data_IF_391559624358
#
_entry.id   IF_391559624358
#
_cell.length_a   1.000
_cell.length_b   1.000
_cell.length_c   1.000
_cell.angle_alpha   90.00
_cell.angle_beta   90.00
_cell.angle_gamma   90.00
#
_symmetry.space_group_name_H-M   'P 1'
#
loop_
_entity.id
_entity.type
_entity.pdbx_description
1 polymer ?
#
# COMPACT_ATOMS: atom_id res chain seq x y z
N UNK A 1 -11.23 -24.37 -24.05
CA UNK A 1 -12.18 -23.67 -23.36
C UNK A 1 -11.64 -23.85 -21.62
N UNK A 2 -11.23 -22.74 -20.82
CA UNK A 2 -10.74 -23.25 -19.72
C UNK A 2 -11.79 -22.00 -19.01
N UNK A 3 -12.65 -23.09 -18.25
CA UNK A 3 -13.21 -21.80 -17.45
C UNK A 3 -12.54 -21.36 -16.40
N UNK A 4 -12.63 -19.94 -16.25
CA UNK A 4 -12.06 -18.89 -15.41
C UNK A 4 -13.00 -18.86 -14.52
N UNK A 5 -12.78 -19.49 -13.30
CA UNK A 5 -12.96 -19.91 -12.20
C UNK A 5 -12.88 -18.43 -11.29
N UNK A 6 -13.41 -17.36 -11.41
CA UNK A 6 -13.58 -16.21 -10.59
C UNK A 6 -13.24 -16.38 -8.89
N UNK A 7 -11.79 -15.94 -8.77
CA UNK A 7 -11.33 -15.95 -7.61
C UNK A 7 -12.60 -15.09 -6.70
N UNK A 8 -13.03 -15.96 -5.42
CA UNK A 8 -13.72 -15.31 -4.71
C UNK A 8 -13.19 -15.18 -3.73
N UNK A 9 -11.68 -14.79 -3.51
CA UNK A 9 -10.88 -14.21 -2.35
C UNK A 9 -10.93 -12.68 -2.40
N UNK A 10 -10.96 -12.48 -1.05
CA UNK A 10 -11.14 -10.07 -1.56
C UNK A 10 -9.33 -10.16 -1.50
N UNK A 11 -9.77 -9.06 -1.68
CA UNK A 11 -8.45 -8.01 -2.36
C UNK A 11 -7.82 -7.27 -1.34
N UNK A 12 -6.51 -7.13 -0.56
CA UNK A 12 -6.44 -5.87 0.55
C UNK A 12 -5.67 -4.51 -0.46
N UNK A 13 -6.03 -3.89 0.21
CA UNK A 13 -6.06 -2.38 -0.71
C UNK A 13 -5.29 -1.78 0.51
N UNK A 14 -3.85 -1.15 -0.34
CA UNK A 14 -2.85 -0.60 0.34
C UNK A 14 -3.01 0.96 0.02
N UNK A 15 -3.07 1.59 1.07
CA UNK A 15 -2.35 2.87 0.25
C UNK A 15 -1.32 3.10 0.04
N UNK A 16 -0.61 3.45 -1.30
CA UNK A 16 0.34 3.82 -1.94
C UNK A 16 0.44 5.28 -2.67
N UNK A 17 1.36 5.79 -2.02
CA UNK A 17 2.24 7.57 -2.61
C UNK A 17 2.23 7.17 -4.19
N UNK A 18 1.50 7.64 -4.96
CA UNK A 18 1.40 7.23 -6.42
C UNK A 18 2.16 8.21 -6.73
N UNK A 19 2.92 9.67 -6.20
CA UNK A 19 4.26 10.53 -6.78
C UNK A 19 5.93 9.32 -6.32
N UNK A 20 5.69 8.49 -5.58
CA UNK A 20 6.91 8.02 -4.71
C UNK A 20 6.70 6.61 -4.78
N UNK A 21 5.17 5.84 -4.81
CA UNK A 21 5.47 4.71 -4.95
C UNK A 21 5.78 3.85 -3.37
N UNK A 22 5.82 4.54 -2.57
CA UNK A 22 5.99 4.19 -0.61
C UNK A 22 4.54 3.56 -0.48
N UNK A 23 4.82 2.64 0.47
CA UNK A 23 3.78 2.20 1.22
C UNK A 23 3.49 3.29 2.38
N UNK A 24 2.16 4.17 2.46
CA UNK A 24 1.92 5.14 3.50
C UNK A 24 2.12 4.36 4.72
N UNK A 25 1.28 3.14 5.07
CA UNK A 25 1.91 2.23 6.04
C UNK A 25 3.40 2.17 6.52
N UNK A 26 3.87 2.07 5.65
CA UNK A 26 5.59 1.64 5.80
C UNK A 26 6.42 2.53 6.30
N UNK A 27 5.47 4.06 5.93
CA UNK A 27 6.00 4.93 6.41
C UNK A 27 5.55 5.46 7.92
N UNK A 28 4.70 4.73 8.27
CA UNK A 28 3.92 5.41 9.26
C UNK A 28 3.11 6.67 9.86
N UNK A 29 3.00 7.06 8.39
CA UNK A 29 2.28 8.50 7.84
C UNK A 29 0.46 8.16 8.74
N UNK A 30 0.28 8.92 9.67
CA UNK A 30 -1.60 8.27 9.65
C UNK A 30 -2.09 9.27 8.79
N UNK A 31 -3.23 9.21 8.52
CA UNK A 31 -3.98 8.94 7.50
C UNK A 31 -4.60 10.94 7.98
N UNK A 32 -4.56 11.57 8.75
CA UNK A 32 -4.78 12.86 9.50
C UNK A 32 -3.76 13.33 8.42
N UNK A 33 -2.48 13.39 8.35
CA UNK A 33 -1.45 13.64 7.24
C UNK A 33 -1.31 13.44 5.88
N UNK A 34 -2.05 12.89 5.67
CA UNK A 34 -1.87 12.65 3.87
C UNK A 34 -2.17 13.87 3.21
N UNK A 35 -1.52 14.08 2.27
CA UNK A 35 -1.50 15.16 1.40
C UNK A 35 -2.80 14.44 0.25
N UNK A 36 -4.29 14.99 0.29
CA UNK A 36 -5.02 14.30 -0.28
C UNK A 36 -5.16 15.40 -1.40
N UNK A 37 -6.08 14.37 -2.95
CA UNK A 37 -5.79 15.23 -3.91
C UNK A 37 -6.92 14.35 -4.90
N UNK A 38 -7.58 14.67 -5.99
CA UNK A 38 -8.63 14.50 -6.42
C UNK A 38 -7.99 14.09 -8.42
N UNK A 39 -8.08 13.39 -8.46
CA UNK A 39 -7.96 13.37 -10.03
C UNK A 39 -9.08 12.41 -10.82
N UNK A 40 -9.58 13.13 -11.65
CA UNK A 40 -10.65 11.55 -12.89
C UNK A 40 -11.62 11.46 -11.37
N UNK A 41 -12.01 12.06 -10.76
CA UNK A 41 -13.32 12.04 -9.45
C UNK A 41 -12.73 10.82 -8.66
N UNK A 42 -11.71 10.23 -8.49
CA UNK A 42 -10.88 9.26 -7.31
C UNK A 42 -9.81 10.19 -6.57
N UNK A 43 -9.81 10.04 -5.50
CA UNK A 43 -9.47 10.22 -4.40
C UNK A 43 -7.69 9.39 -4.29
N UNK A 44 -7.03 10.14 -4.42
CA UNK A 44 -5.14 10.32 -4.09
C UNK A 44 -4.73 10.59 -2.93
N UNK A 45 -3.76 9.74 -2.27
CA UNK A 45 -3.02 10.20 -1.18
C UNK A 45 -1.81 9.95 -1.28
N UNK A 46 -1.30 11.30 -0.84
CA UNK A 46 0.26 11.15 -1.19
C UNK A 46 1.21 11.33 0.16
N UNK A 47 2.18 10.94 0.56
CA UNK A 47 2.75 11.00 1.38
C UNK A 47 3.31 12.44 2.49
N UNK A 48 3.52 13.42 1.66
CA UNK A 48 4.14 14.76 1.59
C UNK A 48 3.16 15.35 0.72
N UNK A 49 3.10 17.13 0.74
CA UNK A 49 2.81 17.90 -0.13
C UNK A 49 3.93 18.19 -1.58
N UNK A 50 5.03 17.55 -1.10
CA UNK A 50 6.25 17.57 -2.84
C UNK A 50 5.81 16.56 -3.47
N UNK A 51 5.10 15.08 -2.90
CA UNK A 51 4.53 14.28 -3.22
C UNK A 51 3.29 14.39 -4.26
N UNK A 52 2.25 15.48 -3.52
CA UNK A 52 0.97 15.70 -4.04
C UNK A 52 1.29 16.55 -5.52
N UNK A 53 2.27 18.00 -5.01
CA UNK A 53 2.54 18.50 -6.36
C UNK A 53 3.31 17.82 -7.47
N UNK A 54 3.76 16.98 -7.54
CA UNK A 54 4.94 16.26 -8.07
C UNK A 54 3.86 15.36 -9.25
N UNK A 55 2.51 14.74 -7.93
CA UNK A 55 2.14 14.24 -8.77
C UNK A 55 0.99 14.64 -9.67
N UNK A 56 0.45 16.23 -9.15
CA UNK A 56 -0.50 16.88 -9.76
C UNK A 56 0.04 17.17 -11.09
N UNK A 57 1.39 17.41 -11.50
CA UNK A 57 2.00 17.55 -13.08
C UNK A 57 1.65 16.53 -14.15
N UNK A 58 1.76 15.46 -13.43
CA UNK A 58 1.78 14.12 -14.90
C UNK A 58 0.64 13.17 -14.04
N UNK A 59 -0.36 13.20 -13.23
CA UNK A 59 -1.11 12.09 -12.68
C UNK A 59 -1.08 10.63 -13.44
N UNK A 60 -1.10 10.90 -14.61
CA UNK A 60 -1.22 9.40 -15.52
C UNK A 60 0.10 8.70 -15.76
N UNK A 61 1.52 9.72 -15.88
CA UNK A 61 2.30 9.10 -15.78
C UNK A 61 2.81 8.22 -14.49
N UNK A 62 2.60 9.08 -13.25
CA UNK A 62 2.39 8.07 -11.75
C UNK A 62 1.42 7.13 -11.90
N UNK A 63 0.72 6.65 -12.17
CA UNK A 63 -0.48 5.90 -12.06
C UNK A 63 -0.05 4.86 -12.92
N UNK A 64 0.65 5.11 -13.94
CA UNK A 64 1.04 3.81 -15.16
C UNK A 64 2.37 3.44 -14.46
N UNK A 65 3.11 4.15 -13.78
CA UNK A 65 4.67 3.33 -13.15
C UNK A 65 3.95 2.74 -11.70
N UNK A 66 3.24 3.00 -11.04
CA UNK A 66 2.76 2.44 -9.90
C UNK A 66 1.61 1.46 -9.77
N UNK A 67 0.73 1.10 -11.02
CA UNK A 67 -0.58 0.35 -11.74
C UNK A 67 -0.24 -0.78 -10.64
N UNK A 68 0.46 -1.69 -10.76
CA UNK A 68 0.67 -3.43 -10.56
C UNK A 68 1.67 -3.28 -9.48
N UNK A 69 1.82 -2.30 -8.79
CA UNK A 69 2.49 -2.09 -7.34
C UNK A 69 1.86 -2.59 -6.36
N UNK A 70 2.43 -3.65 -5.66
CA UNK A 70 1.97 -4.66 -4.54
C UNK A 70 2.62 -3.80 -3.18
N UNK A 71 2.25 -4.27 -2.10
CA UNK A 71 2.71 -4.38 -0.81
C UNK A 71 2.65 -5.72 0.06
N UNK A 72 3.87 -6.25 0.27
CA UNK A 72 3.47 -7.34 0.84
C UNK A 72 3.50 -6.92 2.45
N UNK A 73 2.44 -8.09 2.88
CA UNK A 73 1.57 -7.89 4.56
C UNK A 73 2.83 -7.97 5.12
N UNK A 74 3.28 -8.67 5.44
CA UNK A 74 4.31 -8.93 6.75
C UNK A 74 5.54 -7.95 6.74
N UNK A 75 6.13 -7.30 5.98
CA UNK A 75 7.23 -6.84 5.69
C UNK A 75 7.44 -5.97 4.88
N UNK A 76 5.82 -4.86 4.58
CA UNK A 76 5.85 -3.93 3.95
C UNK A 76 6.74 -3.49 2.88
N UNK A 77 7.51 -4.28 1.84
CA UNK A 77 7.75 -4.39 0.80
C UNK A 77 7.00 -4.05 -0.02
N UNK A 78 7.40 -2.55 -1.03
CA UNK A 78 6.46 -2.71 -2.47
C UNK A 78 7.62 -3.36 -3.57
N UNK A 79 6.73 -3.73 -4.26
CA UNK A 79 6.94 -4.33 -5.13
C UNK A 79 6.16 -4.47 -6.67
N UNK A 80 6.55 -4.69 -7.74
CA UNK A 80 5.59 -4.54 -9.02
C UNK A 80 5.59 -6.30 -8.86
N UNK A 81 4.04 -6.52 -8.90
CA UNK A 81 3.27 -7.68 -9.08
C UNK A 81 3.92 -8.98 -9.84
N UNK A 82 4.34 -8.85 -10.47
CA UNK A 82 5.40 -9.95 -11.39
C UNK A 82 6.65 -10.65 -10.89
N UNK A 83 6.78 -9.66 -9.51
CA UNK A 83 8.50 -9.59 -8.92
C UNK A 83 7.56 -10.52 -6.88
N UNK A 84 5.94 -10.83 -7.08
CA UNK A 84 5.83 -11.59 -5.92
C UNK A 84 5.52 -12.58 -5.99
N UNK A 85 4.78 -13.69 -4.94
CA UNK A 85 4.12 -14.88 -5.13
C UNK A 85 2.49 -14.46 -4.31
N UNK A 86 1.88 -14.48 -5.32
CA UNK A 86 0.41 -14.92 -5.11
C UNK A 86 -0.05 -16.04 -4.44
N UNK A 87 -0.78 -16.13 -3.44
CA UNK A 87 -1.37 -16.55 -2.79
C UNK A 87 -2.90 -16.27 -2.27
N UNK A 88 -3.38 -17.17 -1.78
CA UNK A 88 -4.80 -17.29 -1.69
C UNK A 88 -4.82 -17.58 0.21
N UNK A 89 -4.89 -16.90 1.14
CA UNK A 89 -4.68 -17.57 2.70
C UNK A 89 -6.55 -16.60 3.02
N UNK A 90 -6.89 -17.80 4.23
CA UNK A 90 -7.84 -16.96 5.01
C UNK A 90 -8.77 -16.05 4.03
N UNK A 91 -9.15 -16.68 2.91
CA UNK A 91 -10.25 -15.99 1.94
C UNK A 91 -9.51 -14.66 1.49
N UNK A 92 -8.29 -14.05 1.78
CA UNK A 92 -7.39 -13.15 1.15
C UNK A 92 -6.51 -13.53 0.11
N UNK A 93 -6.65 -12.49 -1.23
CA UNK A 93 -5.50 -12.95 -2.07
C UNK A 93 -4.75 -11.96 -1.63
N UNK A 94 -3.40 -12.57 -1.32
CA UNK A 94 -1.92 -12.27 -0.85
C UNK A 94 -0.70 -11.92 -1.87
N UNK A 95 -0.23 -11.37 -1.65
CA UNK A 95 1.18 -11.02 -2.71
C UNK A 95 2.65 -10.56 -1.73
N UNK A 96 3.17 -11.84 -1.69
CA UNK A 96 4.39 -11.94 -1.19
C UNK A 96 5.55 -11.59 -1.66
N UNK A 97 6.26 -11.01 -0.97
CA UNK A 97 7.77 -10.77 -1.65
C UNK A 97 8.87 -11.34 -2.01
N UNK A 98 8.53 -12.73 -2.24
CA UNK A 98 9.32 -13.93 -2.05
C UNK A 98 10.19 -14.71 -1.05
N UNK A 99 9.91 -13.82 -0.20
CA UNK A 99 10.66 -13.95 1.32
C UNK A 99 9.74 -15.38 1.60
N UNK A 100 10.53 -16.48 2.32
CA UNK A 100 9.84 -17.60 2.75
C UNK A 100 9.26 -17.62 4.39
N UNK A 101 9.80 -16.51 4.59
CA UNK A 101 9.22 -16.27 6.25
C UNK A 101 8.06 -15.36 6.49
N UNK A 102 7.86 -14.50 5.10
CA UNK A 102 6.72 -13.66 5.03
C UNK A 102 5.53 -14.56 5.11
N UNK A 103 5.11 -15.65 3.92
CA UNK A 103 3.36 -16.05 4.55
C UNK A 103 3.64 -17.06 6.22
N UNK A 104 4.18 -17.61 5.94
CA UNK A 104 4.56 -18.57 7.71
C UNK A 104 4.49 -17.39 8.54
N UNK A 105 4.70 -16.11 9.02
CA UNK A 105 4.75 -15.20 9.55
C UNK A 105 2.96 -14.66 9.42
N UNK A 106 2.06 -14.51 8.12
CA UNK A 106 1.34 -13.80 8.18
C UNK A 106 0.25 -14.70 8.60
N UNK A 107 0.15 -16.07 8.06
CA UNK A 107 -0.40 -17.26 8.39
C UNK A 107 -1.06 -17.44 10.17
N UNK A 108 -0.58 -16.54 10.56
CA UNK A 108 -0.48 -16.72 12.74
C UNK A 108 -1.79 -16.00 12.65
N UNK A 109 -1.80 -14.46 11.83
CA UNK A 109 -2.76 -13.46 12.61
C UNK A 109 -3.01 -12.92 10.94
N UNK A 110 -3.65 -13.40 10.34
CA UNK A 110 -4.01 -12.76 8.83
C UNK A 110 -4.57 -11.49 8.88
N UNK A 111 -5.67 -11.74 10.01
CA UNK A 111 -6.68 -10.13 10.08
C UNK A 111 -5.47 -9.29 10.94
N UNK A 112 -4.98 -9.24 11.91
CA UNK A 112 -3.81 -8.33 12.11
C UNK A 112 -3.08 -7.44 10.38
N UNK A 113 -2.57 -8.33 9.67
CA UNK A 113 -1.81 -8.18 8.73
C UNK A 113 -2.56 -7.13 7.53
N UNK A 114 -3.74 -7.48 7.96
CA UNK A 114 -4.85 -6.82 6.45
C UNK A 114 -5.27 -5.88 6.99
N UNK A 115 -5.61 -5.93 8.23
CA UNK A 115 -6.18 -4.45 8.88
C UNK A 115 -4.98 -3.31 8.87
N UNK A 116 -3.62 -3.78 9.31
CA UNK A 116 -2.56 -2.42 9.16
C UNK A 116 -2.39 -2.12 7.46
N UNK A 117 -2.34 -3.08 6.73
CA UNK A 117 -2.04 -2.65 5.32
C UNK A 117 -3.44 -1.71 4.82
N UNK A 118 -5.07 -1.82 5.14
CA UNK A 118 -5.66 -1.00 4.95
C UNK A 118 -6.04 0.30 5.89
N UNK A 119 -4.85 0.35 6.20
CA UNK A 119 -4.92 1.40 7.62
C UNK A 119 -6.01 1.70 8.70
N UNK A 120 -6.87 0.23 9.06
CA UNK A 120 -7.61 -0.12 10.16
C UNK A 120 -7.06 0.58 11.60
N UNK A 121 -5.76 -0.36 11.77
CA UNK A 121 -4.87 0.29 12.67
C UNK A 121 -3.72 0.63 12.54
N UNK A 122 -3.11 1.66 13.41
CA UNK A 122 -1.82 2.39 13.41
C UNK A 122 -1.13 1.69 13.63
N UNK A 123 0.00 2.18 12.54
CA UNK A 123 1.53 1.35 12.64
C UNK A 123 2.49 2.32 12.90
N UNK A 124 3.17 2.14 13.80
CA UNK A 124 4.22 3.69 13.50
C UNK A 124 5.29 3.63 12.25
N UNK A 125 5.49 2.69 11.84
CA UNK A 125 6.49 2.58 10.80
C UNK A 125 7.70 3.18 10.17
N UNK A 126 8.32 3.52 9.16
CA UNK A 126 9.62 4.59 9.37
C UNK A 126 9.35 5.82 10.18
N UNK A 127 8.91 6.64 10.26
CA UNK A 127 8.49 7.76 10.37
C UNK A 127 6.98 8.11 11.63
N UNK A 128 6.69 7.17 11.71
CA UNK A 128 5.00 7.64 13.18
C UNK A 128 5.45 8.34 14.07
N UNK A 129 6.80 7.97 15.13
CA UNK A 129 7.57 8.47 16.00
C UNK A 129 8.26 9.70 15.80
N UNK A 130 8.52 10.36 14.59
CA UNK A 130 9.30 11.48 14.22
C UNK A 130 8.23 12.19 13.99
N UNK A 131 7.72 13.09 14.93
CA UNK A 131 6.55 14.15 14.87
C UNK A 131 7.30 15.66 14.03
N UNK A 132 7.38 14.57 12.27
CA UNK A 132 7.41 15.76 11.52
C UNK A 132 6.84 16.92 10.91
N UNK A 133 6.59 17.74 12.34
CA UNK A 133 5.87 19.00 12.07
C UNK A 133 6.28 19.88 11.36
N UNK A 134 6.00 20.32 9.77
CA UNK A 134 5.81 21.25 9.12
C UNK A 134 5.22 22.21 10.24
N UNK A 135 5.61 22.37 11.14
CA UNK A 135 5.18 23.78 11.54
C UNK A 135 5.64 25.15 10.50
N UNK A 136 4.61 25.82 10.10
CA UNK A 136 5.22 26.70 9.54
C UNK A 136 6.03 27.74 10.25
N UNK A 137 7.21 28.41 9.41
CA UNK A 137 7.87 29.49 9.88
C UNK A 137 7.15 30.52 8.69
#
# INVERSE_FOLDING_TARGET
>A
MTTNALSTAKTIITPICPACGCSLIRLGIGSDRWAKLIYEGKEYFCCCQDCADLFSQDPAKYLKEIKDWVVCPTCLAEKPMQQTIRMEIAGWEVFFCRCPHCPKVFQKDPDHYVKRLQAEIPYDGVFGQVGYGFTKK
#
